data_IF_476295177735
#
_entry.id   IF_476295177735
#
_cell.length_a   1.000
_cell.length_b   1.000
_cell.length_c   1.000
_cell.angle_alpha   90.00
_cell.angle_beta   90.00
_cell.angle_gamma   90.00
#
_symmetry.space_group_name_H-M   'P 1'
#
loop_
_entity.id
_entity.type
_entity.pdbx_description
1 polymer ?
#
# COMPACT_ATOMS: atom_id res chain seq x y z
N UNK A 1 21.56 -10.03 0.83
CA UNK A 1 22.03 -9.87 2.17
C UNK A 1 21.04 -10.65 3.19
N UNK A 2 21.36 -11.22 4.00
CA UNK A 2 20.72 -11.85 5.07
C UNK A 2 20.68 -10.73 6.12
N UNK A 3 19.05 -10.86 7.23
CA UNK A 3 19.06 -10.70 8.24
C UNK A 3 20.61 -10.57 9.59
N UNK A 4 21.26 -11.52 9.64
CA UNK A 4 22.05 -11.35 10.65
C UNK A 4 23.19 -11.00 9.66
N UNK A 5 23.62 -10.71 9.15
CA UNK A 5 24.79 -9.78 8.01
C UNK A 5 24.19 -8.40 7.98
N UNK A 6 23.40 -8.03 7.96
CA UNK A 6 22.49 -6.58 8.28
C UNK A 6 22.82 -6.44 9.74
N UNK A 7 22.61 -7.07 10.90
CA UNK A 7 22.26 -6.71 12.14
C UNK A 7 23.91 -6.52 12.84
N UNK A 8 25.04 -7.02 11.72
CA UNK A 8 26.44 -7.37 12.45
C UNK A 8 27.29 -6.12 11.42
N UNK A 9 26.30 -5.26 10.21
CA UNK A 9 26.93 -4.46 9.43
C UNK A 9 26.58 -3.19 9.91
N UNK A 10 25.27 -3.10 10.57
CA UNK A 10 24.42 -1.55 10.55
C UNK A 10 24.06 -1.37 11.61
N UNK A 11 24.20 -0.48 12.45
CA UNK A 11 23.54 0.09 14.07
C UNK A 11 22.02 0.22 13.88
N UNK A 12 21.50 0.27 15.26
CA UNK A 12 20.06 0.35 14.95
C UNK A 12 19.89 1.77 14.93
N UNK A 13 20.70 2.59 15.63
CA UNK A 13 21.10 4.23 15.14
C UNK A 13 21.34 4.49 13.76
N UNK A 14 21.98 3.89 12.74
CA UNK A 14 21.83 4.56 11.47
C UNK A 14 21.30 3.88 10.93
N UNK A 15 20.15 2.52 11.15
CA UNK A 15 18.90 2.27 11.10
C UNK A 15 18.10 3.25 10.78
N UNK A 16 17.20 3.59 12.10
CA UNK A 16 16.60 4.19 12.34
C UNK A 16 17.01 6.08 11.78
N UNK A 17 18.39 6.21 11.52
CA UNK A 17 18.16 7.49 10.21
C UNK A 17 18.46 6.93 8.98
N UNK A 18 18.33 6.05 8.30
CA UNK A 18 17.86 5.77 7.01
C UNK A 18 16.47 5.90 7.03
N UNK A 19 15.62 5.36 8.39
CA UNK A 19 14.34 5.17 8.01
C UNK A 19 13.85 6.85 8.24
N UNK A 20 14.44 7.47 8.74
CA UNK A 20 14.30 9.37 9.07
C UNK A 20 14.61 10.18 7.72
N UNK A 21 15.90 9.82 7.35
CA UNK A 21 15.92 10.24 6.14
C UNK A 21 14.58 9.74 4.80
N UNK A 22 14.47 8.72 4.82
CA UNK A 22 13.90 7.99 3.55
C UNK A 22 12.28 8.48 4.08
N UNK A 23 11.64 9.14 5.47
CA UNK A 23 10.89 9.53 5.80
C UNK A 23 10.78 11.15 5.27
N UNK A 24 11.87 11.26 5.16
CA UNK A 24 12.49 13.12 5.27
C UNK A 24 12.32 12.96 3.19
N UNK A 25 12.61 11.97 2.68
CA UNK A 25 12.55 11.88 1.33
C UNK A 25 11.76 11.60 0.39
N UNK A 26 9.68 12.08 0.74
CA UNK A 26 8.88 11.80 0.18
C UNK A 26 8.77 12.33 -1.02
N UNK A 27 9.76 13.15 -1.51
CA UNK A 27 9.87 13.78 -3.03
C UNK A 27 10.43 13.22 -4.17
N UNK A 28 11.48 11.95 -3.81
CA UNK A 28 11.62 11.16 -4.90
C UNK A 28 10.89 10.29 -4.80
N UNK A 29 10.02 8.92 -4.85
CA UNK A 29 9.92 8.03 -5.42
C UNK A 29 7.95 8.18 -5.16
N UNK A 30 7.66 9.03 -4.42
CA UNK A 30 6.03 9.41 -4.05
C UNK A 30 6.16 10.35 -5.78
N UNK A 31 7.06 11.31 -5.77
CA UNK A 31 6.46 12.20 -7.26
C UNK A 31 7.00 11.53 -8.36
N UNK A 32 7.98 10.48 -8.54
CA UNK A 32 8.22 9.97 -9.54
C UNK A 32 7.10 8.63 -9.49
N UNK A 33 6.39 8.16 -8.61
CA UNK A 33 5.06 7.79 -9.20
C UNK A 33 3.78 8.43 -9.24
N UNK A 34 3.75 9.70 -8.70
CA UNK A 34 2.78 10.72 -9.35
C UNK A 34 3.50 10.82 -11.02
N UNK A 35 4.17 10.85 -10.96
CA UNK A 35 4.63 11.29 -12.58
C UNK A 35 4.72 9.94 -13.49
N UNK A 36 4.95 8.96 -13.31
CA UNK A 36 4.26 7.55 -13.68
C UNK A 36 2.53 7.53 -14.00
N UNK A 37 1.80 7.95 -13.02
CA UNK A 37 0.29 7.84 -12.94
C UNK A 37 -0.11 8.89 -13.77
N UNK A 38 0.43 10.30 -13.89
CA UNK A 38 -0.05 11.01 -14.86
C UNK A 38 0.04 10.55 -15.93
N UNK A 39 1.36 10.06 -17.02
CA UNK A 39 1.89 9.28 -17.79
C UNK A 39 1.30 8.36 -18.56
N UNK A 40 0.75 7.61 -17.14
CA UNK A 40 0.08 6.21 -17.84
C UNK A 40 -1.54 6.86 -18.19
N UNK A 41 -2.19 7.74 -17.40
CA UNK A 41 -3.36 8.08 -17.70
C UNK A 41 -3.46 8.99 -19.13
N UNK A 42 -2.45 9.78 -19.60
CA UNK A 42 -2.50 10.08 -20.49
C UNK A 42 -2.04 9.30 -21.86
N UNK A 43 -1.68 8.45 -21.58
CA UNK A 43 -1.17 7.07 -22.85
C UNK A 43 -2.42 6.36 -22.70
N UNK A 44 -3.20 6.03 -21.53
CA UNK A 44 -4.72 5.72 -21.47
C UNK A 44 -5.45 6.51 -22.82
N UNK A 45 -5.90 8.07 -22.61
CA UNK A 45 -6.67 8.65 -22.65
C UNK A 45 -6.38 8.99 -24.21
N UNK A 46 -5.14 9.35 -24.49
CA UNK A 46 -4.30 9.09 -26.06
C UNK A 46 -5.19 7.39 -26.97
N UNK A 47 -5.00 6.21 -26.30
CA UNK A 47 -5.50 5.04 -27.01
C UNK A 47 -7.03 4.65 -26.71
N UNK A 48 -7.74 5.06 -25.52
CA UNK A 48 -8.82 4.63 -25.40
C UNK A 48 -9.74 4.89 -26.99
N UNK A 49 -11.09 3.99 -26.71
CA UNK A 49 -11.91 4.08 -27.56
C UNK A 49 -13.23 5.01 -27.34
N UNK A 50 -14.02 5.05 -27.89
CA UNK A 50 -15.10 6.36 -27.67
C UNK A 50 -15.56 6.23 -26.48
N UNK A 51 -16.17 4.53 -26.44
CA UNK A 51 -16.89 3.90 -25.00
C UNK A 51 -16.32 3.44 -24.17
N UNK A 52 -15.11 3.51 -24.01
CA UNK A 52 -14.22 2.80 -23.03
C UNK A 52 -14.56 4.01 -21.89
N UNK A 53 -14.29 3.15 -20.57
CA UNK A 53 -14.34 4.21 -19.64
C UNK A 53 -13.34 5.16 -19.34
N UNK A 54 -13.51 6.81 -18.91
CA UNK A 54 -12.42 7.27 -18.25
C UNK A 54 -11.75 7.33 -16.99
N UNK A 55 -10.67 7.30 -17.23
CA UNK A 55 -9.70 6.69 -15.98
C UNK A 55 -8.79 7.95 -15.44
N UNK A 56 -8.29 8.52 -14.34
CA UNK A 56 -7.93 9.19 -13.91
C UNK A 56 -6.38 8.97 -13.20
N UNK A 57 -5.36 9.75 -13.00
CA UNK A 57 -4.16 9.57 -12.50
C UNK A 57 -4.30 8.40 -11.53
N UNK A 58 -5.24 8.60 -10.76
CA UNK A 58 -5.48 7.90 -9.63
C UNK A 58 -5.57 6.06 -9.58
N UNK A 59 -6.04 5.78 -10.87
CA UNK A 59 -6.54 4.82 -11.29
C UNK A 59 -5.46 3.24 -11.48
N UNK A 60 -4.39 4.37 -12.19
CA UNK A 60 -3.13 3.76 -12.14
C UNK A 60 -1.70 3.49 -11.10
N UNK A 61 -2.20 3.58 -10.11
CA UNK A 61 -0.87 3.21 -8.78
C UNK A 61 -2.27 3.47 -7.48
N UNK A 62 -2.27 2.01 -6.52
CA UNK A 62 -3.09 2.52 -5.87
C UNK A 62 -2.21 2.57 -4.65
N UNK A 63 -2.69 4.10 -4.10
CA UNK A 63 -1.96 4.44 -2.43
C UNK A 63 -2.27 3.12 -1.75
N UNK A 64 -1.35 3.37 -0.46
CA UNK A 64 -0.77 2.29 0.39
C UNK A 64 -2.55 3.10 1.18
N UNK A 65 -2.96 2.43 0.82
CA UNK A 65 -4.55 2.57 2.78
C UNK A 65 -3.59 2.40 3.89
N UNK A 66 -3.65 2.92 5.05
CA UNK A 66 -3.47 2.21 6.64
C UNK A 66 -4.72 1.27 6.66
N UNK A 67 -4.80 0.14 6.82
CA UNK A 67 -5.82 -0.51 7.65
C UNK A 67 -6.79 0.46 8.44
N UNK A 68 -8.33 1.16 8.42
CA UNK A 68 -8.89 1.39 9.35
C UNK A 68 -8.44 0.51 10.61
N UNK A 69 -8.63 1.66 11.68
CA UNK A 69 -8.50 1.16 13.11
C UNK A 69 -9.88 0.46 13.34
N UNK A 70 -9.92 -0.97 13.20
CA UNK A 70 -11.07 -1.65 13.56
C UNK A 70 -11.56 -1.85 14.92
N UNK A 71 -12.27 -1.52 15.43
CA UNK A 71 -12.68 -2.05 16.58
C UNK A 71 -12.53 -3.41 17.41
N UNK A 72 -11.44 -3.65 18.19
CA UNK A 72 -11.40 -4.77 18.49
C UNK A 72 -12.36 -5.98 18.99
N UNK A 73 -13.33 -5.52 19.64
CA UNK A 73 -14.45 -5.61 19.80
C UNK A 73 -15.80 -6.24 18.36
N UNK A 74 -15.98 -5.28 17.94
CA UNK A 74 -16.40 -5.79 16.49
C UNK A 74 -16.08 -7.13 15.64
N UNK A 75 -14.35 -6.80 15.66
CA UNK A 75 -13.79 -8.28 14.99
C UNK A 75 -14.04 -9.30 15.86
N UNK A 76 -13.93 -9.08 16.88
CA UNK A 76 -14.10 -10.40 17.78
C UNK A 76 -15.24 -11.20 17.77
N UNK A 77 -16.51 -10.27 17.48
CA UNK A 77 -18.33 -10.46 17.31
C UNK A 77 -18.01 -11.11 15.93
N UNK A 78 -17.66 -10.48 15.03
CA UNK A 78 -17.65 -11.22 13.68
C UNK A 78 -16.67 -12.48 13.56
N UNK A 79 -15.96 -12.47 14.11
CA UNK A 79 -15.34 -13.90 14.09
C UNK A 79 -15.44 -15.24 14.68
N UNK A 80 -16.30 -14.84 16.05
CA UNK A 80 -17.20 -15.69 16.50
C UNK A 80 -18.57 -15.96 15.39
N UNK A 81 -19.07 -15.25 14.87
CA UNK A 81 -20.45 -14.99 14.11
C UNK A 81 -20.05 -16.00 13.08
N UNK A 82 -18.44 -15.91 12.73
CA UNK A 82 -18.21 -16.57 11.49
C UNK A 82 -18.18 -18.25 11.33
N UNK A 83 -17.15 -18.80 12.58
CA UNK A 83 -17.02 -19.59 13.68
C UNK A 83 -17.90 -20.49 14.08
N UNK A 84 -19.71 -19.59 14.64
CA UNK A 84 -20.77 -20.36 14.50
C UNK A 84 -21.46 -21.05 13.72
N UNK A 85 -21.15 -20.09 12.23
CA UNK A 85 -22.00 -20.22 11.06
C UNK A 85 -21.49 -21.54 10.09
N UNK A 86 -19.51 -21.78 10.78
CA UNK A 86 -19.17 -23.11 10.36
C UNK A 86 -19.53 -24.10 11.10
N UNK A 87 -20.01 -24.08 12.02
CA UNK A 87 -20.04 -25.37 12.93
C UNK A 87 -21.86 -25.95 12.82
N UNK A 88 -22.34 -24.73 12.39
CA UNK A 88 -24.04 -25.52 11.95
C UNK A 88 -23.87 -25.79 10.30
N UNK A 89 -22.66 -25.64 9.80
CA UNK A 89 -22.89 -26.78 8.93
C UNK A 89 -22.47 -27.65 8.34
N UNK A 90 -21.35 -28.12 10.01
CA UNK A 90 -21.02 -29.59 9.11
C UNK A 90 -21.78 -30.49 10.46
#
# INVERSE_FOLDING_TARGET
MTLAQLEASLSHAELVRWMAYDAVEPIGQRRIDDGFRLLAALIYSANRGKDSPELGPEDFLKTYEPPVEQDPMAEAAALAAFLDRMVEKS
#
